data_IF_793830627676
#
_entry.id   IF_793830627676
#
_cell.length_a   1.000
_cell.length_b   1.000
_cell.length_c   1.000
_cell.angle_alpha   90.00
_cell.angle_beta   90.00
_cell.angle_gamma   90.00
#
_symmetry.space_group_name_H-M   'P 1'
#
loop_
_entity.id
_entity.type
_entity.pdbx_description
1 polymer ?
#
# COMPACT_ATOMS: atom_id res chain seq x y z
N UNK A 1 -7.91 -1.09 -27.40
CA UNK A 1 -7.23 -0.20 -26.96
C UNK A 1 -6.53 0.29 -26.44
N UNK A 2 -5.16 0.86 -26.37
CA UNK A 2 -4.46 1.27 -25.52
C UNK A 2 -4.75 2.44 -25.11
N UNK A 3 -4.69 2.86 -23.40
CA UNK A 3 -5.13 4.06 -23.49
C UNK A 3 -3.93 5.15 -23.59
N UNK A 4 -4.01 6.54 -24.02
CA UNK A 4 -3.64 7.49 -23.81
C UNK A 4 -2.27 7.71 -23.59
N UNK A 5 -2.13 7.51 -22.03
CA UNK A 5 -1.32 7.57 -21.14
C UNK A 5 -0.27 6.14 -21.34
N UNK A 6 -0.88 4.63 -21.46
CA UNK A 6 -0.18 4.38 -22.10
C UNK A 6 0.79 4.46 -23.61
N UNK A 7 -0.04 5.21 -24.27
CA UNK A 7 0.54 5.04 -25.80
C UNK A 7 2.07 5.90 -25.68
N UNK A 8 1.40 7.51 -24.32
CA UNK A 8 2.48 8.11 -24.45
C UNK A 8 3.99 7.50 -23.75
N UNK A 9 3.82 6.67 -22.27
CA UNK A 9 4.73 6.44 -21.76
C UNK A 9 5.58 5.59 -22.86
N UNK A 10 5.14 4.58 -23.21
CA UNK A 10 5.62 4.00 -24.78
C UNK A 10 6.56 4.82 -25.48
N UNK A 11 5.61 5.73 -25.98
CA UNK A 11 6.43 6.84 -26.79
C UNK A 11 7.81 7.80 -26.15
N UNK A 12 7.92 7.86 -24.91
CA UNK A 12 8.48 8.75 -24.15
C UNK A 12 9.97 7.22 -23.96
N UNK A 13 9.38 6.10 -23.63
CA UNK A 13 10.95 5.10 -23.73
C UNK A 13 11.42 4.71 -24.68
N UNK A 14 10.84 4.76 -26.04
CA UNK A 14 11.46 4.29 -27.79
C UNK A 14 12.44 5.71 -27.84
N UNK A 15 11.97 7.13 -26.63
CA UNK A 15 13.48 7.66 -27.29
C UNK A 15 14.95 7.54 -26.61
N UNK A 16 14.69 6.87 -25.58
CA UNK A 16 15.75 7.00 -24.70
C UNK A 16 16.82 5.41 -25.42
N UNK A 17 17.85 5.77 -24.94
CA UNK A 17 19.13 4.81 -25.05
C UNK A 17 18.45 3.44 -24.56
N UNK A 18 18.75 2.46 -25.47
CA UNK A 18 18.49 1.17 -24.28
C UNK A 18 18.72 0.98 -22.43
N UNK A 19 20.42 1.46 -22.33
CA UNK A 19 20.59 0.77 -21.33
C UNK A 19 19.74 1.76 -20.27
N UNK A 20 19.19 3.00 -20.86
CA UNK A 20 18.42 4.36 -20.23
C UNK A 20 17.09 3.50 -19.73
N UNK A 21 16.60 2.57 -21.05
CA UNK A 21 15.57 2.01 -20.50
C UNK A 21 15.13 1.10 -20.19
N UNK A 22 16.09 0.51 -19.46
CA UNK A 22 16.06 -0.77 -18.78
C UNK A 22 16.26 -0.13 -17.28
N UNK A 23 16.88 0.83 -17.10
CA UNK A 23 16.54 1.45 -15.56
C UNK A 23 15.55 2.04 -15.47
N UNK A 24 14.88 3.07 -16.19
CA UNK A 24 13.70 3.58 -16.55
C UNK A 24 12.50 2.42 -16.23
N UNK A 25 12.73 1.68 -16.34
CA UNK A 25 11.92 -0.05 -16.25
C UNK A 25 11.64 -0.28 -14.77
N UNK A 26 13.00 -0.76 -14.15
CA UNK A 26 13.13 -0.92 -12.52
C UNK A 26 12.85 0.14 -11.62
N UNK A 27 12.80 1.83 -12.39
CA UNK A 27 11.98 2.43 -11.53
C UNK A 27 10.75 2.62 -11.31
N UNK A 28 9.91 2.43 -12.70
CA UNK A 28 8.62 2.16 -12.97
C UNK A 28 7.93 0.79 -12.34
N UNK A 29 8.92 -0.12 -12.28
CA UNK A 29 8.33 -1.43 -11.76
C UNK A 29 7.90 -0.96 -9.61
N UNK A 30 9.38 -0.77 -9.49
CA UNK A 30 8.81 -0.07 -8.15
C UNK A 30 7.61 0.84 -7.78
N UNK A 31 7.61 1.68 -8.49
CA UNK A 31 6.69 2.54 -8.52
C UNK A 31 5.60 1.70 -8.48
N UNK A 32 4.96 0.98 -9.67
CA UNK A 32 3.75 0.34 -10.07
C UNK A 32 3.28 -0.72 -8.78
N UNK A 33 4.78 -1.25 -8.12
CA UNK A 33 4.49 -2.26 -7.35
C UNK A 33 3.95 -1.44 -5.59
N UNK A 34 4.72 -0.29 -5.43
CA UNK A 34 3.72 1.16 -4.42
C UNK A 34 2.47 1.39 -4.66
N UNK A 35 1.85 1.28 -5.82
CA UNK A 35 0.59 1.70 -6.35
C UNK A 35 -0.45 0.77 -5.95
N UNK A 36 0.09 -0.33 -6.41
CA UNK A 36 -0.46 -1.98 -6.21
C UNK A 36 -1.34 -1.96 -4.53
N UNK A 37 0.08 -1.49 -3.89
CA UNK A 37 0.07 -2.28 -2.55
C UNK A 37 -0.65 -1.52 -1.35
N UNK A 38 -0.66 0.18 -2.32
CA UNK A 38 -1.61 1.43 -1.50
C UNK A 38 -3.34 1.05 -2.07
N UNK A 39 -3.49 0.66 -3.29
CA UNK A 39 -4.63 -0.03 -3.94
C UNK A 39 -5.27 -0.80 -3.26
N UNK A 40 -4.38 -1.94 -2.88
CA UNK A 40 -5.08 -2.86 -2.01
C UNK A 40 -5.50 -2.54 -0.42
N UNK A 41 -4.39 -2.04 -0.04
CA UNK A 41 -4.42 -0.97 1.43
C UNK A 41 -5.97 -0.79 1.27
N UNK A 42 -6.07 0.51 1.33
CA UNK A 42 -7.24 1.30 0.65
C UNK A 42 -8.15 0.68 0.61
N UNK A 43 -8.78 -0.15 -0.28
CA UNK A 43 -9.25 -1.25 -0.44
C UNK A 43 -9.93 -2.39 0.85
N UNK A 44 -8.70 -2.97 1.82
CA UNK A 44 -8.39 -3.69 2.88
C UNK A 44 -9.08 -2.81 3.89
N UNK A 45 -8.72 -1.31 3.85
CA UNK A 45 -8.59 -0.42 5.13
C UNK A 45 -10.99 0.02 5.21
N UNK A 46 -10.72 0.33 4.00
CA UNK A 46 -12.41 1.03 3.08
C UNK A 46 -13.38 -0.22 3.63
N UNK A 47 -12.92 -1.61 3.64
CA UNK A 47 -13.83 -2.64 4.19
C UNK A 47 -14.08 -2.77 5.87
N UNK A 48 -13.23 -2.68 6.33
CA UNK A 48 -12.80 -3.20 7.54
C UNK A 48 -12.34 -2.01 8.66
N UNK A 49 -12.37 -0.62 8.38
CA UNK A 49 -12.92 0.50 9.62
C UNK A 49 -13.77 0.60 10.11
N UNK A 50 -14.59 -0.04 9.89
CA UNK A 50 -16.00 0.02 11.13
C UNK A 50 -15.51 -1.05 12.52
N UNK A 51 -15.01 -1.88 11.96
CA UNK A 51 -14.63 -3.45 12.51
C UNK A 51 -13.61 -2.73 13.41
N UNK A 52 -12.42 -1.95 12.91
CA UNK A 52 -10.97 -1.52 13.74
C UNK A 52 -11.30 -0.24 14.70
N UNK A 53 -12.96 0.31 14.37
CA UNK A 53 -13.20 1.59 15.15
C UNK A 53 -13.71 1.15 16.30
N UNK A 54 -14.68 -0.08 16.11
CA UNK A 54 -15.07 -1.00 17.23
C UNK A 54 -14.41 -1.90 18.04
N UNK A 55 -13.05 -2.56 17.69
CA UNK A 55 -12.41 -2.96 17.85
C UNK A 55 -11.96 -1.95 18.99
N UNK A 56 -10.93 -0.74 18.60
CA UNK A 56 -10.58 0.36 19.34
C UNK A 56 -11.38 1.28 20.13
N UNK A 57 -12.36 1.14 20.38
CA UNK A 57 -13.42 1.52 21.11
C UNK A 57 -13.55 0.24 22.59
N UNK A 58 -13.57 -0.79 22.18
CA UNK A 58 -13.51 -1.95 23.36
C UNK A 58 -12.33 -1.70 24.04
N UNK A 59 -11.02 -1.60 23.49
CA UNK A 59 -9.77 -1.77 23.61
C UNK A 59 -10.00 -0.53 24.68
N UNK A 60 -9.85 0.68 24.29
CA UNK A 60 -10.38 1.60 25.20
C UNK A 60 -10.93 1.48 26.67
N UNK A 61 -12.14 0.60 26.57
CA UNK A 61 -13.09 0.04 27.57
C UNK A 61 -12.15 -0.92 28.29
N UNK A 62 -11.58 -1.44 27.66
CA UNK A 62 -11.09 -2.41 28.38
C UNK A 62 -9.79 -2.21 29.51
N UNK A 63 -9.03 -1.17 28.73
CA UNK A 63 -7.82 -0.30 29.27
C UNK A 63 -8.63 0.28 30.72
N UNK A 64 -9.62 1.10 30.84
CA UNK A 64 -10.23 1.64 31.68
C UNK A 64 -10.92 0.86 32.08
N UNK A 65 -11.69 -0.49 32.45
CA UNK A 65 -12.01 -1.27 33.24
C UNK A 65 -10.46 -2.18 34.23
N UNK A 66 -9.39 -2.19 33.76
CA UNK A 66 -7.97 -2.52 34.53
C UNK A 66 -7.29 -3.88 34.00
N UNK A 67 -7.83 -4.02 32.45
CA UNK A 67 -7.67 -5.27 31.76
C UNK A 67 -6.36 -5.53 30.78
N UNK A 68 -5.74 -4.15 30.72
CA UNK A 68 -4.53 -4.35 29.29
C UNK A 68 -3.52 -4.66 30.55
N UNK A 69 -2.69 -5.56 29.36
CA UNK A 69 -1.26 -5.89 30.22
C UNK A 69 -0.07 -4.85 29.05
N UNK A 70 0.98 -4.83 29.44
CA UNK A 70 2.27 -4.59 28.52
C UNK A 70 2.06 -5.68 27.77
N UNK A 71 2.40 -5.37 26.54
CA UNK A 71 2.81 -6.53 25.19
C UNK A 71 3.92 -6.75 25.53
N UNK A 72 3.94 -8.27 25.45
CA UNK A 72 5.31 -9.26 25.70
C UNK A 72 5.97 -9.11 24.31
N UNK A 73 7.30 -9.20 24.18
CA UNK A 73 7.56 -9.04 22.84
C UNK A 73 8.43 -10.34 22.74
N UNK A 74 8.62 -11.92 23.54
CA UNK A 74 8.73 -12.77 23.86
C UNK A 74 7.88 -13.65 23.29
N UNK A 75 6.38 -13.51 23.13
CA UNK A 75 5.79 -14.02 22.47
C UNK A 75 4.98 -14.17 21.48
N UNK A 76 5.57 -12.88 20.53
CA UNK A 76 5.33 -12.39 19.35
C UNK A 76 5.89 -13.67 18.12
#
# INVERSE_FOLDING_TARGET
>A
MSSAAITTITKMMETLPESTQEQAVEHLRNFITEALDESQWDASFKKTQKQLISAARQARKEIAAGHSQSMDYDRL
#
